data_IF_181242407698
#
_entry.id   IF_181242407698
#
_cell.length_a   1.000
_cell.length_b   1.000
_cell.length_c   1.000
_cell.angle_alpha   90.00
_cell.angle_beta   90.00
_cell.angle_gamma   90.00
#
_symmetry.space_group_name_H-M   'P 1'
#
loop_
_entity.id
_entity.type
_entity.pdbx_description
1 polymer ?
#
# COMPACT_ATOMS: atom_id res chain seq x y z
N UNK A 1 -26.42 7.58 14.53
CA UNK A 1 -26.07 8.84 14.62
C UNK A 1 -24.68 9.64 14.77
N UNK A 2 -24.07 8.67 15.59
CA UNK A 2 -22.71 9.17 16.07
C UNK A 2 -21.96 8.57 15.08
N UNK A 3 -22.25 7.49 14.31
CA UNK A 3 -21.35 7.17 13.19
C UNK A 3 -21.10 7.55 12.17
N UNK A 4 -21.85 8.64 11.79
CA UNK A 4 -22.29 9.23 10.40
C UNK A 4 -21.09 10.52 10.92
N UNK A 5 -21.17 11.09 11.70
CA UNK A 5 -20.32 11.91 12.11
C UNK A 5 -19.05 11.91 12.29
N UNK A 6 -18.84 10.80 12.64
CA UNK A 6 -17.09 9.99 12.90
C UNK A 6 -17.05 10.11 11.08
N UNK A 7 -17.35 9.59 10.44
CA UNK A 7 -17.19 9.02 8.82
C UNK A 7 -16.57 10.22 8.18
N UNK A 8 -17.60 11.30 8.44
CA UNK A 8 -17.39 12.70 7.76
C UNK A 8 -16.33 13.11 8.47
N UNK A 9 -16.15 13.15 9.51
CA UNK A 9 -14.58 13.43 9.74
C UNK A 9 -13.45 12.87 9.24
N UNK A 10 -13.58 11.71 9.38
CA UNK A 10 -12.41 10.84 9.29
C UNK A 10 -11.99 11.42 7.41
N UNK A 11 -13.43 11.32 6.71
CA UNK A 11 -13.41 11.93 5.39
C UNK A 11 -12.53 13.41 5.08
N UNK A 12 -12.76 14.32 6.03
CA UNK A 12 -12.30 15.50 5.84
C UNK A 12 -11.05 15.76 6.19
N UNK A 13 -10.95 14.85 7.58
CA UNK A 13 -9.15 14.73 8.06
C UNK A 13 -8.25 14.16 6.77
N UNK A 14 -8.93 12.93 5.98
CA UNK A 14 -8.60 12.47 4.73
C UNK A 14 -7.52 13.26 4.07
N UNK A 15 -9.18 14.32 3.53
CA UNK A 15 -8.72 15.72 2.47
C UNK A 15 -7.68 16.53 3.08
N UNK A 16 -8.06 17.13 3.78
CA UNK A 16 -7.00 17.85 4.90
C UNK A 16 -5.75 17.77 4.94
N UNK A 17 -5.11 16.10 5.23
CA UNK A 17 -4.46 15.17 4.95
C UNK A 17 -3.08 15.74 3.76
N UNK A 18 -4.58 15.20 2.51
CA UNK A 18 -4.06 15.71 1.14
C UNK A 18 -3.35 17.26 0.38
N UNK A 19 -4.33 18.05 1.08
CA UNK A 19 -3.88 19.25 1.32
C UNK A 19 -2.74 19.86 1.76
N UNK A 20 -2.49 19.47 2.64
CA UNK A 20 -1.31 19.89 3.72
C UNK A 20 0.16 18.99 3.03
N UNK A 21 -0.30 17.41 2.73
CA UNK A 21 0.85 17.56 1.87
C UNK A 21 1.45 18.09 0.49
N UNK A 22 0.41 18.80 -0.55
CA UNK A 22 0.51 19.43 -1.41
C UNK A 22 1.24 20.43 -0.79
N UNK A 23 0.88 21.54 0.31
CA UNK A 23 1.31 22.59 0.48
C UNK A 23 2.34 22.46 1.18
N UNK A 24 2.76 21.27 1.88
CA UNK A 24 4.30 21.64 2.38
C UNK A 24 5.40 20.55 2.16
N UNK A 25 5.14 19.90 1.08
CA UNK A 25 5.87 19.16 0.27
C UNK A 25 6.24 19.62 -1.26
N UNK A 26 5.55 20.24 -2.25
CA UNK A 26 5.20 20.31 -3.45
C UNK A 26 5.25 22.44 -2.96
N UNK A 27 5.82 22.80 -2.45
CA UNK A 27 6.38 24.25 -2.29
C UNK A 27 7.75 24.69 -2.70
N UNK A 28 7.84 25.77 -3.05
CA UNK A 28 9.12 26.77 -3.48
C UNK A 28 10.17 26.50 -1.74
N UNK A 29 9.66 26.73 -0.65
CA UNK A 29 10.39 25.97 0.60
C UNK A 29 11.14 24.85 0.38
N UNK A 30 10.47 23.86 -0.21
CA UNK A 30 11.16 22.91 -0.19
C UNK A 30 11.98 22.23 -1.85
N UNK A 31 11.98 23.54 -2.29
CA UNK A 31 12.87 23.87 -3.83
C UNK A 31 11.93 23.26 -5.53
N UNK A 32 10.54 22.37 -5.23
CA UNK A 32 9.77 22.24 -5.76
C UNK A 32 9.23 23.37 -6.76
N UNK A 33 10.03 23.72 -7.81
CA UNK A 33 9.91 25.45 -8.42
C UNK A 33 9.11 25.19 -9.70
N UNK A 34 9.35 24.67 -10.34
CA UNK A 34 9.46 23.89 -11.81
C UNK A 34 7.95 22.94 -11.76
N UNK A 35 7.26 23.79 -12.86
CA UNK A 35 5.96 22.59 -12.95
C UNK A 35 5.83 21.76 -13.06
N UNK A 36 6.94 20.71 -13.96
CA UNK A 36 7.06 19.41 -14.21
C UNK A 36 6.70 18.49 -12.67
N UNK A 37 7.69 19.35 -11.66
CA UNK A 37 8.21 18.50 -10.30
C UNK A 37 7.06 18.57 -9.50
N UNK A 38 5.89 19.37 -9.50
CA UNK A 38 4.59 19.72 -9.33
C UNK A 38 3.74 18.98 -9.49
N UNK A 39 3.69 18.93 -10.75
CA UNK A 39 2.83 17.50 -11.55
C UNK A 39 3.16 16.24 -10.91
N UNK A 40 4.34 15.88 -10.64
CA UNK A 40 4.92 14.74 -10.84
C UNK A 40 4.48 14.12 -9.18
N UNK A 41 4.75 15.45 -8.42
CA UNK A 41 4.55 15.28 -6.73
C UNK A 41 3.04 14.97 -6.46
N UNK A 42 2.15 16.40 -7.13
CA UNK A 42 0.50 15.80 -7.44
C UNK A 42 0.23 14.54 -7.78
N UNK A 43 1.03 13.89 -8.95
CA UNK A 43 0.57 12.08 -9.71
C UNK A 43 0.93 11.61 -8.29
N UNK A 44 2.45 11.55 -7.66
CA UNK A 44 2.58 10.57 -6.56
C UNK A 44 1.37 10.59 -5.48
N UNK A 45 1.45 11.97 -5.07
CA UNK A 45 0.31 11.92 -4.04
C UNK A 45 -1.31 11.07 -4.42
N UNK A 46 -1.80 11.27 -5.60
CA UNK A 46 -2.78 10.51 -5.96
C UNK A 46 -2.39 9.15 -6.03
N UNK A 47 -1.09 8.57 -6.30
CA UNK A 47 -0.63 6.88 -6.21
C UNK A 47 -1.10 6.97 -4.71
N UNK A 48 -0.09 7.49 -3.65
CA UNK A 48 -0.48 7.10 -2.91
C UNK A 48 -1.66 7.25 -2.18
N UNK A 49 -2.62 7.88 -2.08
CA UNK A 49 -4.34 8.05 -1.99
C UNK A 49 -4.83 6.46 -2.58
N UNK A 50 -4.99 6.58 -4.05
CA UNK A 50 -5.19 5.27 -4.66
C UNK A 50 -4.70 3.70 -3.91
N UNK A 51 -3.13 3.69 -3.28
CA UNK A 51 -3.02 2.43 -2.70
C UNK A 51 -3.69 2.53 -1.11
N UNK A 52 -3.79 3.33 -0.49
CA UNK A 52 -4.94 3.27 0.73
C UNK A 52 -5.82 3.18 0.76
N UNK A 53 -6.77 3.79 -0.32
CA UNK A 53 -8.28 3.38 -0.87
C UNK A 53 -8.08 1.24 -1.03
N UNK A 54 -7.27 1.47 -2.28
CA UNK A 54 -7.35 -0.07 -2.25
C UNK A 54 -7.16 -1.27 -1.21
N UNK A 55 -6.04 -0.71 -0.14
CA UNK A 55 -5.56 -1.44 0.44
C UNK A 55 -7.13 -1.64 1.97
N UNK A 56 -7.13 0.04 2.39
CA UNK A 56 -7.50 0.05 3.77
C UNK A 56 -9.25 -0.35 3.30
N UNK A 57 -9.43 0.38 2.34
CA UNK A 57 -10.83 0.86 2.19
C UNK A 57 -11.67 -0.05 1.42
N UNK A 58 -11.32 -0.61 0.44
CA UNK A 58 -11.73 -1.52 -0.52
C UNK A 58 -11.69 -2.93 -0.61
N UNK A 59 -10.87 -2.81 1.23
CA UNK A 59 -10.02 -4.46 1.02
C UNK A 59 -10.48 -4.73 2.90
N UNK A 60 -10.81 -6.04 2.77
CA UNK A 60 -11.59 -6.69 3.88
C UNK A 60 -10.64 -8.23 4.58
N UNK A 61 -10.09 -7.54 5.87
CA UNK A 61 -9.29 -8.55 6.15
C UNK A 61 -9.93 -9.83 6.74
N UNK A 62 -11.21 -9.95 6.93
CA UNK A 62 -11.82 -11.60 6.61
C UNK A 62 -12.27 -12.09 5.38
N UNK A 63 -11.71 -11.48 4.31
CA UNK A 63 -11.39 -12.05 2.97
C UNK A 63 -10.32 -11.03 1.70
N UNK A 64 -9.27 -11.15 2.18
CA UNK A 64 -8.23 -9.99 1.68
C UNK A 64 -7.79 -10.75 0.47
N UNK A 65 -7.78 -9.43 -0.40
CA UNK A 65 -7.10 -9.62 -1.68
C UNK A 65 -6.08 -9.04 -1.92
N UNK A 66 -5.42 -8.63 -2.52
CA UNK A 66 -4.03 -8.78 -2.90
C UNK A 66 -4.44 -7.12 -3.71
N UNK A 67 -3.74 -6.37 -3.25
CA UNK A 67 -4.07 -4.86 -3.63
C UNK A 67 -2.45 -4.44 -4.45
N UNK A 68 -2.59 -3.93 -5.40
CA UNK A 68 -1.13 -3.48 -6.11
C UNK A 68 -0.62 -2.07 -4.78
N UNK A 69 0.42 -2.09 -4.34
CA UNK A 69 1.04 -1.24 -3.43
C UNK A 69 2.44 -0.67 -4.30
N UNK A 70 2.89 -1.59 -5.34
CA UNK A 70 4.10 -0.90 -5.89
C UNK A 70 4.54 -1.61 -7.44
N UNK A 71 4.83 -0.52 -8.27
CA UNK A 71 5.08 -0.92 -9.77
C UNK A 71 5.41 -0.33 -10.51
N UNK A 72 5.90 -0.74 -11.70
CA UNK A 72 6.40 0.31 -12.57
C UNK A 72 5.73 1.19 -13.22
N UNK A 73 4.63 1.55 -12.83
CA UNK A 73 3.33 2.51 -12.71
C UNK A 73 2.77 3.11 -11.81
N UNK A 74 2.55 2.05 -10.63
CA UNK A 74 2.51 2.39 -9.69
C UNK A 74 3.64 3.10 -8.49
N UNK A 75 4.44 4.15 -8.58
CA UNK A 75 5.91 4.42 -8.15
C UNK A 75 5.38 4.78 -7.06
N UNK A 76 7.03 4.68 -5.44
CA UNK A 76 6.29 5.61 -4.55
C UNK A 76 7.86 6.04 -3.73
N UNK A 77 8.97 6.28 -5.21
CA UNK A 77 10.20 6.31 -5.09
C UNK A 77 11.25 5.30 -5.07
N UNK A 78 11.49 4.45 -5.17
CA UNK A 78 12.40 3.40 -4.89
C UNK A 78 12.14 2.05 -6.14
N UNK A 79 11.03 1.77 -6.00
CA UNK A 79 10.71 0.59 -6.77
C UNK A 79 11.66 -0.11 -8.05
N UNK A 80 11.28 -1.05 -7.98
CA UNK A 80 12.19 -1.68 -9.58
C UNK A 80 10.88 -1.73 -10.37
N UNK A 81 11.24 -1.26 -11.62
CA UNK A 81 10.58 -1.68 -12.48
C UNK A 81 9.52 -3.41 -12.82
N UNK A 82 10.90 -4.11 -12.35
CA UNK A 82 10.41 -5.47 -12.62
C UNK A 82 9.50 -6.17 -11.11
N UNK A 83 9.67 -5.43 -10.22
CA UNK A 83 9.76 -6.56 -9.17
C UNK A 83 8.40 -5.71 -8.67
N UNK A 84 6.97 -6.13 -8.92
CA UNK A 84 5.71 -5.47 -7.81
C UNK A 84 5.79 -5.98 -6.92
N UNK A 85 5.13 -5.03 -5.86
CA UNK A 85 4.57 -5.41 -4.44
C UNK A 85 3.05 -5.22 -4.60
N UNK A 86 2.44 -6.26 -4.17
CA UNK A 86 0.65 -6.16 -3.58
C UNK A 86 1.28 -6.31 -2.33
N UNK A 87 -0.29 -5.89 -1.53
CA UNK A 87 -0.26 -5.77 0.04
C UNK A 87 -1.66 -6.27 -0.05
N UNK A 88 -2.02 -6.93 1.25
CA UNK A 88 -3.52 -7.75 1.82
C UNK A 88 -3.61 -7.39 3.08
N UNK A 89 -4.22 -6.84 3.99
CA UNK A 89 -4.37 -6.68 5.20
C UNK A 89 -4.82 -8.25 5.66
N UNK A 90 -4.54 -7.99 6.85
CA UNK A 90 -4.46 -9.74 7.54
C UNK A 90 -5.12 -9.44 9.52
N UNK A 91 -6.13 -10.06 9.71
CA UNK A 91 -6.49 -9.99 11.06
C UNK A 91 -5.91 -11.12 12.01
N UNK A 92 -4.76 -10.85 12.79
CA UNK A 92 -4.15 -12.23 13.28
C UNK A 92 -4.99 -12.85 13.95
N UNK A 93 -6.05 -13.15 14.11
CA UNK A 93 -6.91 -14.47 15.02
C UNK A 93 -7.59 -14.99 13.91
N UNK A 94 -7.15 -15.27 12.54
CA UNK A 94 -7.62 -15.77 11.19
C UNK A 94 -6.49 -16.55 10.50
N UNK A 95 -6.44 -17.71 9.89
CA UNK A 95 -6.09 -18.03 9.36
C UNK A 95 -6.27 -18.38 8.00
N UNK A 96 -4.69 -17.77 6.86
CA UNK A 96 -5.00 -17.65 5.58
C UNK A 96 -3.94 -18.45 4.97
N UNK A 97 -4.87 -18.65 3.43
CA UNK A 97 -4.57 -19.80 2.51
C UNK A 97 -3.44 -19.11 1.46
N UNK A 98 -2.44 -18.74 0.87
CA UNK A 98 -2.64 -17.94 -0.35
C UNK A 98 -2.11 -19.43 -1.60
N UNK A 99 -2.87 -18.82 -2.64
CA UNK A 99 -2.86 -19.64 -3.52
C UNK A 99 -2.31 -18.80 -4.77
N UNK A 100 -1.83 -19.35 -5.87
CA UNK A 100 -1.30 -18.87 -7.08
C UNK A 100 -0.36 -19.54 -8.18
N UNK A 101 -0.17 -19.27 -9.14
CA UNK A 101 0.77 -19.96 -10.22
C UNK A 101 2.06 -19.02 -10.28
N UNK A 102 3.24 -19.64 -10.26
CA UNK A 102 4.13 -19.25 -11.04
C UNK A 102 4.51 -19.83 -12.50
N UNK A 103 4.89 -18.97 -13.46
CA UNK A 103 5.04 -19.11 -14.60
C UNK A 103 7.05 -18.80 -15.00
N UNK A 104 6.86 -17.70 -14.90
CA UNK A 104 8.51 -16.83 -15.82
C UNK A 104 8.89 -16.34 -14.34
N UNK A 105 8.12 -15.98 -13.05
CA UNK A 105 8.83 -15.35 -12.31
C UNK A 105 10.11 -16.01 -11.89
N UNK A 106 11.21 -15.17 -11.28
CA UNK A 106 12.18 -16.10 -10.93
C UNK A 106 12.28 -15.84 -9.24
N UNK A 107 11.57 -14.81 -8.88
CA UNK A 107 11.71 -14.63 -7.27
C UNK A 107 9.99 -14.24 -6.97
N UNK A 108 9.47 -14.88 -5.92
CA UNK A 108 8.38 -14.67 -5.04
C UNK A 108 8.65 -15.10 -3.54
N UNK A 109 8.45 -13.78 -2.72
CA UNK A 109 8.25 -13.88 -1.71
C UNK A 109 6.94 -13.13 -0.82
N UNK A 110 7.12 -13.48 0.73
CA UNK A 110 5.47 -13.01 1.15
C UNK A 110 6.32 -12.89 2.58
N UNK A 111 5.87 -11.44 3.08
CA UNK A 111 6.54 -11.48 4.16
C UNK A 111 5.61 -10.56 5.05
N UNK A 112 4.80 -11.10 6.08
CA UNK A 112 4.00 -11.07 7.23
C UNK A 112 4.44 -9.52 8.35
N UNK A 113 4.15 -8.29 8.03
CA UNK A 113 4.21 -7.46 9.08
C UNK A 113 3.17 -7.58 10.28
N UNK A 114 3.91 -6.84 11.42
CA UNK A 114 2.63 -6.38 12.38
C UNK A 114 3.19 -4.80 12.47
N UNK A 115 1.55 -4.29 12.59
CA UNK A 115 1.72 -2.65 13.06
C UNK A 115 0.80 -2.65 14.21
N UNK A 116 0.70 -1.49 14.85
CA UNK A 116 0.49 -1.42 15.90
C UNK A 116 -1.44 -1.18 16.10
N UNK A 117 -1.79 -0.40 15.09
CA UNK A 117 -2.79 -0.05 14.18
C UNK A 117 -3.35 -0.26 12.70
N UNK A 118 -4.21 -0.47 12.28
CA UNK A 118 -4.69 -0.67 11.14
C UNK A 118 -4.09 0.68 10.25
N UNK A 119 -3.81 0.41 9.18
CA UNK A 119 -2.85 1.68 8.90
C UNK A 119 -1.61 1.91 8.87
N UNK A 120 -0.99 1.51 10.11
CA UNK A 120 0.10 2.27 10.52
C UNK A 120 1.39 1.32 9.87
N UNK A 121 2.28 2.09 10.25
CA UNK A 121 3.55 1.74 9.35
C UNK A 121 3.64 0.29 9.64
N UNK A 122 4.38 -0.70 9.31
CA UNK A 122 4.99 -1.65 10.18
C UNK A 122 6.54 -1.82 10.67
N UNK A 123 6.12 -2.35 11.92
CA UNK A 123 6.95 -2.10 12.96
C UNK A 123 7.96 -3.79 13.34
N UNK A 124 7.43 -4.75 12.73
CA UNK A 124 8.19 -5.51 12.79
C UNK A 124 7.63 -6.49 11.31
N UNK A 125 8.79 -7.49 11.18
CA UNK A 125 8.47 -8.69 10.58
C UNK A 125 7.91 -10.04 11.23
N UNK A 126 6.62 -10.49 10.89
CA UNK A 126 6.68 -11.52 11.85
C UNK A 126 7.46 -12.83 11.28
N UNK A 127 6.95 -13.42 9.77
CA UNK A 127 7.86 -13.81 8.69
C UNK A 127 8.23 -13.36 7.72
N UNK A 128 9.01 -13.97 7.27
CA UNK A 128 9.10 -13.70 5.83
C UNK A 128 9.33 -15.33 5.05
N UNK A 129 8.74 -15.49 3.90
CA UNK A 129 9.45 -17.05 2.90
C UNK A 129 9.59 -16.34 1.61
N UNK A 130 10.34 -17.27 0.83
CA UNK A 130 10.48 -17.25 -0.47
C UNK A 130 10.21 -18.19 -1.14
N UNK A 131 10.17 -18.02 -2.66
CA UNK A 131 9.73 -19.30 -3.43
C UNK A 131 10.79 -21.04 -2.99
N UNK A 132 11.78 -20.63 -2.69
CA UNK A 132 12.25 -21.68 -2.12
C UNK A 132 12.14 -22.72 -0.99
N UNK A 133 10.73 -21.80 -0.13
CA UNK A 133 10.22 -22.41 1.35
C UNK A 133 9.22 -22.88 1.67
N UNK A 134 8.46 -22.72 0.45
CA UNK A 134 6.94 -22.47 0.57
C UNK A 134 6.70 -24.12 -0.46
N UNK A 135 5.75 -24.86 0.04
CA UNK A 135 5.15 -25.98 -0.95
C UNK A 135 4.99 -25.69 -2.22
N UNK A 136 5.39 -25.92 -3.54
CA UNK A 136 4.95 -25.91 -4.80
C UNK A 136 3.73 -27.02 -5.68
N UNK A 137 2.89 -27.87 -5.95
CA UNK A 137 2.35 -28.76 -6.75
C UNK A 137 3.09 -28.75 -7.89
N UNK A 138 3.09 -29.57 -8.64
CA UNK A 138 3.24 -29.93 -10.24
C UNK A 138 2.50 -30.41 -11.26
N UNK A 139 1.48 -29.27 -10.62
CA UNK A 139 -0.02 -28.91 -11.86
C UNK A 139 0.30 -27.86 -13.20
#
# INVERSE_FOLDING_TARGET
MTDIIESREAFREFLALAERIDGEFLSEERRVTEVADVAEGEHMLLHLMKAAIDIWVDNDASRPRFAPLASATLKWGGEGSDNPSHCAPLDPGRRYRIRGRMKDEVYISFTVYTGKEEGDWNDGVVCALNHTEFATDDE
#
